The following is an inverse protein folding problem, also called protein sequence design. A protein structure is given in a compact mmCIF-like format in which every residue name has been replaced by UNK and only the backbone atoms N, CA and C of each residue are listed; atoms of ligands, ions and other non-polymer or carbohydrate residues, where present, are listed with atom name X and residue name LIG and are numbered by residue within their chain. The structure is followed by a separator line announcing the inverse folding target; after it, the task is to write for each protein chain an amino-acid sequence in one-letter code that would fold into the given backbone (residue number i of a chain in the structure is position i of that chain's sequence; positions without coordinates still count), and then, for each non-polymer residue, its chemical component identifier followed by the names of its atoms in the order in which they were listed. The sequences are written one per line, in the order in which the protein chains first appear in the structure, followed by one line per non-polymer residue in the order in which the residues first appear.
data_IF_496273309155
#
_entry.id   IF_496273309155
#
_cell.length_a   1.000
_cell.length_b   1.000
_cell.length_c   1.000
_cell.angle_alpha   90.00
_cell.angle_beta   90.00
_cell.angle_gamma   90.00
#
_symmetry.space_group_name_H-M   'P 1'
#
loop_
_entity.id
_entity.type
_entity.pdbx_description
1 polymer ?
#
# COMPACT_ATOMS: atom_id res chain seq x y z
N UNK A 1 37.68 -4.10 -5.98
CA UNK A 1 36.14 -4.41 -6.29
C UNK A 1 35.59 -4.93 -5.02
N UNK A 2 34.29 -4.47 -4.46
CA UNK A 2 33.97 -4.55 -3.55
C UNK A 2 32.38 -5.30 -3.34
N UNK A 3 32.34 -6.57 -2.97
CA UNK A 3 30.81 -7.05 -3.09
C UNK A 3 30.22 -6.60 -2.01
N UNK A 4 28.99 -6.34 -1.98
CA UNK A 4 27.65 -6.51 -0.73
C UNK A 4 26.76 -6.76 -1.12
N UNK A 5 26.25 -8.25 -0.18
CA UNK A 5 24.91 -8.40 -0.58
C UNK A 5 23.89 -7.35 0.62
N UNK A 6 22.84 -7.17 0.22
CA UNK A 6 21.75 -7.00 1.26
C UNK A 6 20.94 -8.03 1.84
N UNK A 7 20.68 -8.23 3.24
CA UNK A 7 19.96 -8.69 3.75
C UNK A 7 18.41 -9.14 2.92
N UNK A 8 18.09 -10.19 3.44
CA UNK A 8 16.38 -10.10 3.04
C UNK A 8 15.63 -9.41 3.96
N UNK A 9 14.41 -8.93 3.92
CA UNK A 9 13.89 -8.36 4.79
C UNK A 9 12.27 -8.77 4.43
N UNK A 10 11.90 -9.18 5.39
CA UNK A 10 10.40 -10.01 6.45
C UNK A 10 9.65 -8.42 5.93
N UNK A 11 8.22 -8.54 4.88
CA UNK A 11 7.57 -7.88 4.89
C UNK A 11 6.88 -7.78 6.09
N UNK A 12 6.66 -6.39 6.12
CA UNK A 12 5.63 -5.74 7.48
C UNK A 12 4.09 -5.20 6.70
N UNK A 13 3.22 -5.76 7.42
CA UNK A 13 1.73 -5.54 6.91
C UNK A 13 1.10 -4.75 7.74
N UNK A 14 0.02 -4.12 7.30
CA UNK A 14 -1.22 -3.61 8.30
C UNK A 14 -2.15 -4.52 7.51
N UNK A 15 -3.74 -4.12 8.85
CA UNK A 15 -5.09 -4.77 8.17
C UNK A 15 -5.08 -3.52 7.28
N UNK A 16 -6.71 -3.93 6.26
CA UNK A 16 -6.87 -2.99 5.77
C UNK A 16 -7.78 -1.93 6.35
N UNK A 17 -7.35 -0.46 5.60
CA UNK A 17 -8.69 0.49 6.78
C UNK A 17 -9.51 0.19 6.89
N UNK A 18 -10.25 0.48 8.01
CA UNK A 18 -11.94 0.63 8.23
C UNK A 18 -12.57 1.25 7.54
N UNK A 19 -12.15 2.35 7.02
CA UNK A 19 -12.68 3.31 5.85
C UNK A 19 -12.59 3.08 4.07
N UNK A 20 -12.35 1.84 4.09
CA UNK A 20 -11.96 1.32 2.83
C UNK A 20 -13.61 0.26 2.17
N UNK A 21 -13.90 0.91 1.23
CA UNK A 21 -15.02 1.21 0.33
C UNK A 21 -15.15 -0.92 0.16
N UNK A 22 -16.34 -1.44 0.62
CA UNK A 22 -16.64 -2.93 0.54
C UNK A 22 -15.64 -3.70 -0.50
N UNK A 23 -16.72 -2.90 -1.92
CA UNK A 23 -16.04 -3.33 -3.04
C UNK A 23 -14.74 -3.29 -3.52
N UNK A 24 -14.08 -2.61 -2.86
CA UNK A 24 -12.80 -2.65 -3.01
C UNK A 24 -11.78 -3.49 -1.91
N UNK A 25 -12.42 -3.65 -0.92
CA UNK A 25 -11.74 -4.86 -0.15
C UNK A 25 -12.10 -5.72 -0.77
N UNK A 26 -13.35 -6.09 -1.60
CA UNK A 26 -13.58 -7.54 -2.30
C UNK A 26 -12.55 -7.66 -3.78
N UNK A 27 -12.24 -6.77 -4.30
CA UNK A 27 -11.41 -6.69 -5.13
C UNK A 27 -10.03 -7.15 -4.99
N UNK A 28 -9.42 -6.69 -3.78
CA UNK A 28 -7.86 -6.91 -3.29
C UNK A 28 -8.38 -8.50 -2.62
N UNK A 29 -9.33 -8.65 -2.50
CA UNK A 29 -8.98 -9.91 -2.05
C UNK A 29 -9.39 -10.82 -3.10
N UNK A 30 -10.12 -10.64 -4.02
CA UNK A 30 -9.94 -11.66 -5.35
C UNK A 30 -8.43 -11.54 -6.06
N UNK A 31 -7.82 -10.67 -6.00
CA UNK A 31 -6.41 -10.56 -6.25
C UNK A 31 -5.45 -10.81 -5.01
N UNK A 32 -5.42 -12.01 -4.32
CA UNK A 32 -5.35 -12.30 -3.23
C UNK A 32 -4.49 -11.50 -2.36
N UNK A 33 -4.70 -10.38 -2.46
CA UNK A 33 -4.43 -9.14 -1.04
C UNK A 33 -5.16 -8.97 -0.61
N UNK A 34 -4.47 -10.02 0.55
CA UNK A 34 -5.33 -10.12 2.46
C UNK A 34 -5.42 -8.71 3.27
N UNK A 35 -3.65 -8.03 3.22
CA UNK A 35 -3.41 -7.22 3.92
C UNK A 35 -2.82 -6.07 3.24
N UNK A 36 -2.82 -5.21 3.13
CA UNK A 36 -1.30 -4.16 3.01
C UNK A 36 -0.12 -3.96 3.56
N UNK A 37 0.33 -3.69 3.03
CA UNK A 37 2.13 -3.53 3.22
C UNK A 37 1.96 -1.97 4.00
N UNK A 38 2.90 -2.16 5.37
CA UNK A 38 2.58 -0.74 6.25
C UNK A 38 2.88 0.31 5.36
N UNK A 39 3.79 0.38 4.64
CA UNK A 39 3.94 1.96 3.83
C UNK A 39 2.63 2.32 2.41
N UNK A 40 2.13 0.77 2.38
CA UNK A 40 0.86 1.01 1.75
C UNK A 40 -0.53 1.51 2.74
N UNK A 41 -0.77 1.06 3.72
CA UNK A 41 -1.68 1.63 5.05
C UNK A 41 -1.22 3.12 4.87
N UNK A 42 -0.24 3.62 5.32
CA UNK A 42 0.39 4.60 5.96
C UNK A 42 0.38 5.92 4.87
N UNK A 43 0.77 5.37 3.29
CA UNK A 43 0.88 6.27 2.55
C UNK A 43 -1.15 6.88 2.32
N UNK A 44 -1.73 5.28 1.91
CA UNK A 44 -3.45 5.64 2.14
C UNK A 44 -4.16 6.65 2.96
N UNK A 45 -3.49 6.40 4.41
CA UNK A 45 -4.36 7.55 5.33
C UNK A 45 -3.89 8.96 5.31
N UNK A 46 -2.38 9.09 4.86
CA UNK A 46 -2.23 10.63 4.90
C UNK A 46 -3.08 11.12 3.63
N UNK A 47 -3.06 10.24 2.56
CA UNK A 47 -3.57 10.31 1.26
C UNK A 47 -4.94 11.42 1.72
N UNK A 48 -5.84 10.44 2.71
CA UNK A 48 -7.20 10.60 2.61
C UNK A 48 -7.42 11.66 3.59
N UNK A 49 -6.61 11.96 4.88
CA UNK A 49 -6.41 12.77 5.54
C UNK A 49 -6.05 14.14 4.95
N UNK A 50 -5.94 14.24 3.44
CA UNK A 50 -6.24 15.13 2.54
C UNK A 50 -4.03 15.95 2.24
N UNK A 51 -3.33 14.98 3.15
CA UNK A 51 -1.99 15.60 3.44
C UNK A 51 -1.15 14.84 1.64
N UNK A 52 -0.63 16.21 1.54
CA UNK A 52 0.88 15.43 0.34
C UNK A 52 1.63 14.42 0.71
N UNK A 53 1.74 13.08 -0.24
CA UNK A 53 2.39 12.27 0.21
C UNK A 53 3.51 11.50 -0.42
N UNK A 54 4.59 11.98 -0.49
CA UNK A 54 5.54 11.11 -1.51
C UNK A 54 6.33 9.68 -0.80
N UNK A 55 6.10 8.52 -1.78
CA UNK A 55 6.49 7.10 -1.37
C UNK A 55 7.88 6.95 -1.94
N UNK A 56 9.05 7.13 -1.01
CA UNK A 56 10.27 6.35 -1.44
C UNK A 56 10.24 4.77 -1.02
N UNK A 57 9.58 3.91 -2.38
CA UNK A 57 10.43 2.61 -1.84
C UNK A 57 11.05 2.07 -3.04
N UNK A 58 11.58 0.72 -3.35
CA UNK A 58 12.61 0.05 -4.22
C UNK A 58 11.29 -0.63 -5.17
N UNK A 59 11.70 -0.65 -6.39
CA UNK A 59 10.98 -0.66 -7.47
C UNK A 59 10.37 -2.53 -7.33
N UNK A 60 9.03 -2.96 -7.33
CA UNK A 60 8.32 -3.85 -7.16
C UNK A 60 7.34 -3.79 -5.60
N UNK A 61 7.95 -2.69 -5.24
CA UNK A 61 7.14 -2.84 -3.66
C UNK A 61 5.54 -2.80 -3.41
N UNK A 62 5.26 -2.26 -5.24
CA UNK A 62 3.65 -2.00 -4.96
C UNK A 62 3.40 -0.37 -4.59
N UNK A 63 4.54 0.15 -4.87
CA UNK A 63 3.81 1.39 -4.93
C UNK A 63 2.39 1.83 -5.62
N UNK A 64 2.13 1.27 -7.43
CA UNK A 64 0.94 1.37 -7.33
C UNK A 64 -0.42 1.25 -6.80
N UNK A 65 -0.98 0.62 -5.77
CA UNK A 65 -1.53 0.81 -5.06
C UNK A 65 -1.79 1.84 -4.01
N UNK A 66 -0.31 2.57 -3.05
CA UNK A 66 0.01 3.63 -2.64
C UNK A 66 -0.92 4.68 -3.23
N UNK A 67 -1.30 5.39 -4.63
CA UNK A 67 -2.14 6.24 -5.65
C UNK A 67 -3.11 6.30 -5.87
N UNK A 68 -3.27 4.29 -5.97
CA UNK A 68 -4.92 3.72 -6.84
C UNK A 68 -5.78 3.44 -5.50
N UNK A 69 -5.81 3.22 -4.68
CA UNK A 69 -6.52 3.04 -3.31
C UNK A 69 -6.86 4.42 -2.98
N UNK A 70 -6.95 5.46 -2.58
CA UNK A 70 -7.18 6.46 -2.17
C UNK A 70 -7.79 7.00 -3.05
N UNK A 71 -7.71 7.16 -4.73
CA UNK A 71 -8.54 7.51 -5.84
C UNK A 71 -9.63 6.64 -5.62
N UNK A 72 -9.50 5.33 -6.17
CA UNK A 72 -10.66 4.80 -6.34
C UNK A 72 -11.89 5.01 -5.25
N UNK A 73 -11.22 5.01 -3.59
CA UNK A 73 -12.13 4.98 -2.66
C UNK A 73 -12.82 6.11 -2.84
N UNK A 74 -12.16 7.33 -3.02
CA UNK A 74 -13.09 8.45 -3.03
C UNK A 74 -14.25 8.32 -4.26
N UNK A 75 -14.05 7.29 -5.47
CA UNK A 75 -14.76 7.51 -6.10
C UNK A 75 -15.92 6.65 -6.42
N UNK A 76 -16.00 5.68 -5.17
CA UNK A 76 -17.20 4.51 -4.72
C UNK A 76 -17.90 5.14 -3.36
#
# INVERSE_FOLDING_TARGET
MAWRTLPAQTACYAPFPETLHPALKAALQQRQIKQLYSHQAEAVAHAWDGENVVVVTPTASGKTLCYNLPVLNTLL
#
